data_IF_089338053916
#
_entry.id   IF_089338053916
#
_cell.length_a   1.000
_cell.length_b   1.000
_cell.length_c   1.000
_cell.angle_alpha   90.00
_cell.angle_beta   90.00
_cell.angle_gamma   90.00
#
_symmetry.space_group_name_H-M   'P 1'
#
loop_
_entity.id
_entity.type
_entity.pdbx_description
1 polymer ?
#
# COMPACT_ATOMS: atom_id res chain seq x y z
N UNK A 1 26.28 -71.07 19.93
CA UNK A 1 27.03 -69.59 20.02
C UNK A 1 26.57 -68.94 18.65
N UNK A 2 25.40 -67.86 19.50
CA UNK A 2 24.56 -66.82 18.88
C UNK A 2 25.14 -65.81 18.69
N UNK A 3 26.20 -65.45 17.73
CA UNK A 3 26.25 -63.47 17.59
C UNK A 3 24.90 -62.74 17.66
N UNK A 4 24.65 -62.17 18.73
CA UNK A 4 23.41 -60.97 18.27
C UNK A 4 24.24 -59.73 18.20
N UNK A 5 23.45 -59.27 16.98
CA UNK A 5 24.23 -58.18 15.96
C UNK A 5 22.87 -57.37 16.47
N UNK A 6 23.19 -56.30 17.75
CA UNK A 6 22.14 -55.01 18.12
C UNK A 6 22.71 -54.03 16.86
N UNK A 7 21.25 -53.60 16.35
CA UNK A 7 21.70 -52.69 15.33
C UNK A 7 20.47 -51.44 16.41
N UNK A 8 21.18 -50.44 16.18
CA UNK A 8 20.94 -49.24 16.67
C UNK A 8 20.36 -48.61 15.85
N UNK A 9 19.06 -48.40 15.64
CA UNK A 9 18.25 -47.46 15.24
C UNK A 9 18.83 -45.84 15.29
N UNK A 10 19.44 -45.34 14.79
CA UNK A 10 19.64 -43.81 14.72
C UNK A 10 18.26 -43.26 14.44
N UNK A 11 17.36 -42.64 15.52
CA UNK A 11 16.24 -41.89 15.08
C UNK A 11 16.57 -40.27 14.56
N UNK A 12 16.64 -40.21 13.24
CA UNK A 12 16.88 -38.58 13.01
C UNK A 12 15.48 -38.00 13.36
N UNK A 13 15.46 -37.42 14.12
CA UNK A 13 14.32 -36.26 14.30
C UNK A 13 14.81 -34.63 13.35
N UNK A 14 13.88 -35.17 12.25
CA UNK A 14 13.89 -33.82 11.53
C UNK A 14 12.81 -32.85 11.87
N UNK A 15 14.08 -32.17 12.88
CA UNK A 15 13.44 -30.94 13.31
C UNK A 15 12.68 -29.87 12.32
N UNK A 16 11.73 -30.03 12.07
CA UNK A 16 10.75 -28.95 11.17
C UNK A 16 11.13 -27.78 11.84
N UNK A 17 11.93 -26.80 11.27
CA UNK A 17 11.62 -25.61 11.36
C UNK A 17 10.83 -25.02 10.86
N UNK A 18 9.99 -24.65 11.12
CA UNK A 18 8.69 -23.62 10.74
C UNK A 18 9.16 -22.44 10.89
N UNK A 19 10.03 -22.00 10.02
CA UNK A 19 10.48 -20.93 9.49
C UNK A 19 9.25 -19.97 9.31
N UNK A 20 9.00 -19.15 10.22
CA UNK A 20 7.60 -17.65 10.57
C UNK A 20 8.65 -16.90 8.89
N UNK A 21 7.80 -17.36 7.78
CA UNK A 21 7.72 -16.42 6.40
C UNK A 21 6.76 -15.69 7.20
N UNK A 22 7.75 -14.61 6.69
CA UNK A 22 6.77 -12.83 6.57
C UNK A 22 6.41 -12.80 5.20
N UNK A 23 5.68 -11.97 4.98
CA UNK A 23 5.28 -11.97 4.10
C UNK A 23 6.24 -11.83 2.67
N UNK A 24 6.29 -12.18 1.53
CA UNK A 24 7.32 -12.33 0.91
C UNK A 24 7.58 -11.21 0.32
N UNK A 25 9.18 -10.67 -0.27
CA UNK A 25 9.83 -9.82 -0.33
C UNK A 25 9.07 -9.01 -1.66
N UNK A 26 8.74 -7.76 -1.74
CA UNK A 26 8.31 -6.95 -2.58
C UNK A 26 8.98 -6.91 -3.86
N UNK A 27 8.91 -7.28 -4.95
CA UNK A 27 9.32 -7.30 -5.95
C UNK A 27 8.99 -6.17 -7.20
N UNK A 28 8.13 -5.77 -7.30
CA UNK A 28 7.29 -4.49 -8.18
C UNK A 28 7.75 -3.79 -8.67
N UNK A 29 9.64 -3.06 -8.17
CA UNK A 29 10.11 -2.22 -8.48
C UNK A 29 9.66 -0.72 -8.31
N UNK A 30 10.69 -0.24 -8.15
CA UNK A 30 10.45 1.43 -7.29
C UNK A 30 10.45 2.83 -8.49
N UNK A 31 9.06 3.55 -7.53
CA UNK A 31 8.63 4.91 -8.42
C UNK A 31 9.63 5.90 -7.74
N UNK A 32 10.30 6.57 -8.56
CA UNK A 32 11.52 7.71 -8.20
C UNK A 32 10.89 8.94 -7.69
N UNK A 33 9.47 9.06 -8.05
CA UNK A 33 9.26 10.40 -7.76
C UNK A 33 7.99 10.71 -7.86
N UNK A 34 6.71 11.05 -7.02
CA UNK A 34 5.23 11.05 -6.53
C UNK A 34 5.09 11.53 -8.07
N UNK A 35 4.01 10.35 -8.52
CA UNK A 35 3.35 10.66 -9.79
C UNK A 35 1.68 11.28 -9.27
N UNK A 36 1.36 12.24 -10.27
CA UNK A 36 -0.27 12.61 -9.96
C UNK A 36 -0.75 12.59 -11.33
N UNK A 37 -1.48 11.44 -11.53
CA UNK A 37 -2.00 11.63 -12.94
C UNK A 37 -3.60 11.78 -12.59
N UNK A 38 -4.02 13.14 -13.07
CA UNK A 38 -5.29 13.32 -13.33
C UNK A 38 -6.02 12.07 -14.04
N UNK A 39 -6.86 11.19 -13.77
CA UNK A 39 -8.07 10.74 -14.57
C UNK A 39 -9.59 11.45 -14.99
N UNK A 40 -9.92 12.18 -13.85
CA UNK A 40 -10.82 13.10 -14.06
C UNK A 40 -10.89 14.46 -13.39
N UNK A 41 -10.84 15.40 -13.95
CA UNK A 41 -11.12 16.41 -13.02
C UNK A 41 -12.23 16.81 -12.50
N UNK A 42 -12.14 17.80 -11.63
CA UNK A 42 -13.57 17.61 -10.49
C UNK A 42 -13.60 19.60 -10.85
N UNK A 43 -14.91 20.08 -10.15
CA UNK A 43 -15.30 21.39 -9.87
C UNK A 43 -15.30 22.21 -9.02
N UNK A 44 -14.86 22.90 -9.16
CA UNK A 44 -14.79 24.13 -7.87
C UNK A 44 -13.57 24.41 -7.49
N UNK A 45 -13.21 24.85 -6.08
CA UNK A 45 -12.07 25.05 -5.74
C UNK A 45 -10.60 23.80 -5.66
N UNK A 46 -10.41 23.89 -5.37
CA UNK A 46 -8.76 22.82 -5.35
C UNK A 46 -8.85 22.64 -3.66
N UNK A 47 -8.79 21.92 -3.45
CA UNK A 47 -8.26 21.09 -1.73
C UNK A 47 -6.65 21.99 -1.71
N UNK A 48 -6.82 22.27 -0.67
CA UNK A 48 -5.59 22.97 0.16
C UNK A 48 -5.31 22.09 0.70
N UNK A 49 -4.04 22.80 1.90
CA UNK A 49 -2.96 21.97 2.97
C UNK A 49 -4.46 22.87 4.13
N UNK A 50 -5.21 21.76 5.20
CA UNK A 50 -5.69 22.35 6.46
C UNK A 50 -7.16 22.07 6.29
N UNK A 51 -7.53 21.52 4.81
CA UNK A 51 -9.07 20.78 4.40
C UNK A 51 -9.51 19.76 4.66
N UNK A 52 -10.35 19.90 5.37
CA UNK A 52 -11.48 18.99 5.28
C UNK A 52 -11.71 18.12 4.15
N UNK A 53 -11.58 16.55 4.04
CA UNK A 53 -11.57 16.08 3.13
C UNK A 53 -12.50 14.95 2.90
N UNK A 54 -13.13 14.18 2.07
CA UNK A 54 -13.84 13.24 2.40
C UNK A 54 -13.07 12.60 0.94
N UNK A 55 -12.73 11.71 1.00
CA UNK A 55 -12.21 10.74 -0.08
C UNK A 55 -12.88 9.40 -0.46
N UNK A 56 -13.27 8.59 -1.42
CA UNK A 56 -13.15 6.98 -1.89
C UNK A 56 -12.03 7.12 -2.56
N UNK A 57 -11.07 6.12 -1.79
CA UNK A 57 -9.53 5.35 -2.29
C UNK A 57 -9.48 3.65 -2.80
N UNK A 58 -8.78 3.24 -3.82
CA UNK A 58 -8.53 1.94 -3.59
C UNK A 58 -7.19 1.98 -3.45
N UNK A 59 -6.23 1.17 -2.94
CA UNK A 59 -4.61 1.04 -3.13
C UNK A 59 -4.10 -0.26 -3.33
N UNK A 60 -3.44 -0.12 -4.08
CA UNK A 60 -2.42 -1.76 -4.87
C UNK A 60 -0.90 -1.18 -4.44
N UNK A 61 -0.26 -2.60 -4.20
CA UNK A 61 1.07 -2.47 -4.26
C UNK A 61 1.63 -2.44 -5.53
N UNK A 62 2.57 -1.15 -5.83
CA UNK A 62 3.01 -1.35 -7.34
C UNK A 62 4.04 -2.09 -8.46
N UNK A 63 3.64 -2.33 -9.35
CA UNK A 63 4.00 -3.36 -10.00
C UNK A 63 4.19 -3.07 -11.58
N UNK A 64 5.58 -2.59 -11.67
CA UNK A 64 6.37 -2.13 -13.10
C UNK A 64 6.25 -2.99 -14.48
N UNK A 65 5.95 -4.27 -14.01
CA UNK A 65 4.97 -4.99 -15.28
C UNK A 65 3.92 -5.41 -15.35
N UNK A 66 3.04 -4.81 -14.85
CA UNK A 66 1.67 -4.72 -14.98
C UNK A 66 1.68 -3.31 -15.78
N UNK A 67 0.43 -3.56 -16.24
CA UNK A 67 -0.07 -2.64 -17.90
C UNK A 67 -0.33 -1.16 -17.46
N UNK A 68 -0.91 -1.30 -16.25
CA UNK A 68 -1.66 -0.33 -15.74
C UNK A 68 -0.99 0.10 -13.74
N UNK A 69 0.40 -0.78 -13.83
CA UNK A 69 1.23 -0.25 -12.97
C UNK A 69 0.72 -1.43 -11.67
N UNK A 70 -0.47 -2.02 -11.51
CA UNK A 70 -1.20 -2.09 -10.03
C UNK A 70 -0.73 -3.84 -9.76
N UNK A 71 -0.04 -3.92 -9.07
CA UNK A 71 0.14 -5.53 -8.21
C UNK A 71 -1.12 -5.63 -7.58
N UNK A 72 -0.75 -6.50 -6.47
CA UNK A 72 -1.83 -6.82 -5.37
C UNK A 72 -2.36 -5.71 -4.82
N UNK A 73 -4.40 -5.48 -4.56
CA UNK A 73 -5.29 -4.44 -4.18
C UNK A 73 -4.95 -4.77 -2.56
N UNK A 74 -4.34 -3.84 -1.75
CA UNK A 74 -4.46 -4.17 -0.40
C UNK A 74 -5.23 -3.42 1.02
N UNK A 75 -5.95 -2.47 0.43
CA UNK A 75 -6.82 -1.77 0.73
C UNK A 75 -8.23 -1.08 -0.25
N UNK A 76 -8.96 -0.72 0.15
CA UNK A 76 -9.76 0.17 -0.17
C UNK A 76 -11.31 0.56 1.01
N UNK A 77 -11.44 1.73 0.60
CA UNK A 77 -12.73 2.40 1.14
C UNK A 77 -14.13 1.54 0.71
N UNK A 78 -14.06 1.43 -0.22
CA UNK A 78 -15.42 1.07 -1.11
C UNK A 78 -15.62 -0.65 -0.91
N UNK A 79 -14.69 -1.07 -0.83
CA UNK A 79 -15.08 -2.36 0.21
C UNK A 79 -15.66 -2.58 1.42
N UNK A 80 -15.23 -1.12 2.29
CA UNK A 80 -15.45 -0.67 3.50
C UNK A 80 -17.23 -0.26 3.58
N UNK A 81 -17.19 0.55 2.01
CA UNK A 81 -18.95 0.91 2.23
C UNK A 81 -19.17 2.29 2.53
N UNK A 82 -17.84 2.93 3.03
CA UNK A 82 -17.34 3.98 4.12
C UNK A 82 -16.49 4.98 3.41
N UNK A 83 -16.39 6.35 3.29
CA UNK A 83 -15.56 7.29 2.87
C UNK A 83 -14.57 7.40 3.93
N UNK A 84 -13.32 7.76 3.57
CA UNK A 84 -12.49 8.21 4.65
C UNK A 84 -12.42 9.70 4.54
N UNK A 85 -12.60 10.25 6.04
CA UNK A 85 -12.48 11.55 6.20
C UNK A 85 -11.66 12.20 6.66
N UNK A 86 -10.46 13.15 6.59
CA UNK A 86 -9.36 13.77 7.27
C UNK A 86 -9.08 15.18 6.83
N UNK A 87 -8.03 15.88 7.82
CA UNK A 87 -7.63 16.92 7.63
C UNK A 87 -6.38 16.80 6.32
N UNK A 88 -6.18 17.50 5.60
CA UNK A 88 -5.05 17.22 4.41
C UNK A 88 -4.06 17.93 4.62
N UNK A 89 -2.99 17.61 4.61
CA UNK A 89 -1.66 18.55 5.02
C UNK A 89 -1.11 18.11 6.39
N UNK A 90 -1.54 17.41 6.91
CA UNK A 90 -1.59 17.37 8.89
C UNK A 90 -0.75 16.36 9.16
N UNK A 91 -0.13 15.52 8.21
CA UNK A 91 0.41 14.23 9.34
C UNK A 91 -0.52 12.86 9.16
N UNK A 92 -1.98 13.08 9.24
CA UNK A 92 -3.11 12.19 9.63
C UNK A 92 -3.04 11.04 8.43
N UNK A 93 -2.50 11.03 7.37
CA UNK A 93 -2.00 9.99 6.44
C UNK A 93 -0.76 9.85 5.43
N UNK A 94 -0.36 8.96 4.85
CA UNK A 94 1.13 8.91 4.95
C UNK A 94 1.43 10.25 3.48
N UNK A 95 2.45 10.81 3.53
CA UNK A 95 2.58 11.91 2.98
C UNK A 95 2.63 11.75 1.28
N UNK A 96 2.78 10.47 0.74
CA UNK A 96 2.18 10.85 -0.75
C UNK A 96 0.84 10.89 -0.46
N UNK A 97 -0.16 11.31 0.09
CA UNK A 97 -1.55 11.74 0.01
C UNK A 97 -1.31 13.12 0.59
N UNK A 98 -1.03 13.73 1.66
CA UNK A 98 -0.89 14.80 1.95
C UNK A 98 -0.25 15.79 0.87
N UNK A 99 0.90 15.21 -0.04
CA UNK A 99 1.68 15.34 -0.61
C UNK A 99 0.40 15.61 -2.29
N UNK A 100 -0.04 14.98 -2.25
CA UNK A 100 -0.42 14.39 -3.83
C UNK A 100 -1.85 14.48 -4.09
N UNK A 101 -3.00 14.95 -3.08
CA UNK A 101 -4.36 15.02 -3.28
C UNK A 101 -4.40 16.75 -3.32
N UNK A 102 -3.15 17.26 -2.80
CA UNK A 102 -3.34 19.25 -2.92
C UNK A 102 -3.39 19.05 -4.45
N UNK A 103 -4.71 20.11 -4.95
CA UNK A 103 -5.01 20.92 -6.19
C UNK A 103 -5.84 19.57 -6.32
N UNK A 104 -6.40 18.75 -6.17
CA UNK A 104 -7.88 17.89 -6.79
C UNK A 104 -9.10 19.09 -5.87
N UNK A 105 -10.07 18.85 -7.34
CA UNK A 105 -11.29 19.50 -6.87
C UNK A 105 -12.23 18.45 -6.50
N UNK A 106 -13.41 18.65 -6.07
CA UNK A 106 -14.96 18.01 -5.91
C UNK A 106 -15.18 17.04 -6.85
N UNK A 107 -15.18 16.16 -7.02
CA UNK A 107 -15.77 15.19 -8.16
C UNK A 107 -14.41 14.86 -8.78
N UNK A 108 -13.36 14.90 -8.44
CA UNK A 108 -12.01 14.26 -9.55
C UNK A 108 -11.69 13.11 -8.90
N UNK A 109 -11.06 12.77 -9.96
CA UNK A 109 -10.10 11.46 -9.88
C UNK A 109 -8.73 11.46 -9.95
N UNK A 110 -7.45 11.23 -9.55
CA UNK A 110 -6.51 10.79 -9.44
C UNK A 110 -6.03 9.75 -8.58
N UNK A 111 -5.09 9.19 -9.69
CA UNK A 111 -3.78 8.51 -9.95
C UNK A 111 -2.52 8.86 -8.77
N UNK A 112 -2.10 8.33 -7.79
CA UNK A 112 -1.06 8.50 -7.42
C UNK A 112 -0.46 7.27 -6.89
N UNK A 113 1.04 7.81 -7.42
CA UNK A 113 2.10 6.59 -7.97
C UNK A 113 3.26 7.25 -6.84
N UNK A 114 3.62 6.18 -5.63
CA UNK A 114 4.09 7.08 -4.28
C UNK A 114 5.09 5.90 -4.63
N UNK A 115 6.73 6.48 -4.15
CA UNK A 115 8.08 6.12 -3.59
C UNK A 115 7.78 5.37 -2.26
N UNK A 116 8.39 4.45 -1.43
CA UNK A 116 8.47 3.37 -0.26
C UNK A 116 8.61 5.10 0.46
N UNK A 117 9.24 5.71 0.09
CA UNK A 117 9.93 7.17 1.34
C UNK A 117 9.05 7.91 1.69
N UNK A 118 7.58 7.99 0.25
CA UNK A 118 6.43 8.96 0.93
C UNK A 118 4.88 8.20 1.39
N UNK A 119 5.57 6.71 1.80
CA UNK A 119 4.61 5.63 2.05
C UNK A 119 4.55 5.18 3.23
N UNK A 120 5.01 3.65 2.90
CA UNK A 120 5.20 2.67 4.72
C UNK A 120 6.52 2.74 4.58
N UNK A 121 7.88 3.16 3.64
CA UNK A 121 9.02 2.83 4.05
C UNK A 121 9.50 1.80 4.24
N UNK A 122 10.88 1.76 4.85
CA UNK A 122 11.63 0.51 4.97
C UNK A 122 10.97 -0.72 5.99
N UNK A 123 9.54 -0.17 6.77
CA UNK A 123 8.56 -0.55 7.68
C UNK A 123 7.99 -1.50 7.11
N UNK A 124 7.15 -0.95 5.78
CA UNK A 124 6.01 -1.45 5.72
C UNK A 124 4.67 -1.38 6.19
N UNK A 125 3.65 -1.87 6.20
CA UNK A 125 2.35 -1.71 6.90
C UNK A 125 1.92 -3.46 7.14
N UNK A 126 1.83 -3.68 8.51
CA UNK A 126 1.61 -5.29 8.75
C UNK A 126 1.77 -5.38 7.69
N UNK A 127 0.59 -7.03 7.10
CA UNK A 127 0.93 -7.83 6.48
C UNK A 127 0.69 -8.11 4.79
N UNK A 128 -0.10 -6.74 4.83
CA UNK A 128 0.13 -6.35 3.55
C UNK A 128 0.95 -5.55 2.55
N UNK A 129 1.65 -4.63 3.20
CA UNK A 129 2.46 -3.97 2.53
C UNK A 129 3.92 -4.19 2.96
N UNK A 130 4.72 -5.02 1.91
CA UNK A 130 5.77 -5.14 2.43
C UNK A 130 6.80 -4.34 2.38
N UNK A 131 7.96 -4.19 3.35
CA UNK A 131 8.62 -3.55 3.41
C UNK A 131 9.59 -3.11 1.73
N UNK A 132 9.49 -1.20 1.87
CA UNK A 132 10.46 -0.65 0.65
C UNK A 132 9.12 -0.88 -0.33
N UNK A 133 8.02 -1.42 -0.15
CA UNK A 133 6.75 -0.97 -1.73
C UNK A 133 6.77 0.26 -1.82
N UNK A 134 6.67 0.59 -3.14
CA UNK A 134 6.12 1.44 -4.01
C UNK A 134 4.73 1.32 -4.14
N UNK A 135 3.75 2.43 -4.09
CA UNK A 135 2.31 2.33 -3.81
C UNK A 135 1.88 2.68 -5.02
N UNK A 136 0.60 2.58 -5.51
CA UNK A 136 -0.64 3.06 -6.45
C UNK A 136 -1.69 3.04 -5.59
N UNK A 137 -2.39 4.50 -6.11
CA UNK A 137 -3.94 4.63 -5.30
C UNK A 137 -4.74 5.19 -6.30
N UNK A 138 -5.74 5.14 -6.56
CA UNK A 138 -6.90 5.70 -7.29
C UNK A 138 -7.65 6.40 -5.83
N UNK A 139 -7.59 7.87 -5.83
CA UNK A 139 -8.18 8.61 -5.49
C UNK A 139 -9.20 9.47 -5.82
N UNK A 140 -10.41 8.98 -5.21
CA UNK A 140 -11.92 10.09 -5.85
C UNK A 140 -11.99 11.19 -4.70
N UNK A 141 -12.46 12.47 -4.73
CA UNK A 141 -12.42 13.24 -3.81
C UNK A 141 -14.07 13.78 -3.98
N UNK A 142 -14.83 13.30 -2.84
CA UNK A 142 -16.32 13.62 -2.37
C UNK A 142 -16.52 14.95 -2.22
N UNK A 143 -15.61 15.45 -1.23
CA UNK A 143 -16.18 16.40 -0.43
C UNK A 143 -15.06 17.41 0.30
N UNK A 144 -14.94 18.81 -0.01
CA UNK A 144 -13.96 20.02 1.06
C UNK A 144 -14.60 20.30 1.88
N UNK A 145 -14.02 20.47 3.05
CA UNK A 145 -14.85 21.26 3.84
C UNK A 145 -13.70 22.59 4.71
N UNK A 146 -13.60 24.03 4.36
CA UNK A 146 -12.48 24.91 4.73
C UNK A 146 -12.47 25.32 6.13
#
# INVERSE_FOLDING_TARGET
MTHGSLRFAASLSALLLVACSGPPPYTGGDVADLQRIDVQTGTGEAATAGDEISVHYTGWLYDQNSPDKRGQKFDSSRDRGEPLVFRLGTGRVIRGWDDGIVGMQRGGKRELQIPAGLGYGARGAGKVIPPGASLVFEVELLDIRK
#
